data_IF_371410265274
#
_entry.id   IF_371410265274
#
_cell.length_a   1.000
_cell.length_b   1.000
_cell.length_c   1.000
_cell.angle_alpha   90.00
_cell.angle_beta   90.00
_cell.angle_gamma   90.00
#
_symmetry.space_group_name_H-M   'P 1'
#
loop_
_entity.id
_entity.type
_entity.pdbx_description
1 polymer ?
#
# COMPACT_ATOMS: atom_id res chain seq x y z
N UNK A 1 32.27 14.18 7.82
CA UNK A 1 31.14 13.36 8.68
C UNK A 1 30.87 11.65 7.71
N UNK A 2 30.96 10.79 8.71
CA UNK A 2 30.70 9.30 7.86
C UNK A 2 29.29 9.12 7.21
N UNK A 3 29.29 8.91 5.97
CA UNK A 3 28.05 9.00 4.83
C UNK A 3 27.37 8.33 6.08
N UNK A 4 25.98 8.98 6.76
CA UNK A 4 24.65 8.56 7.15
C UNK A 4 24.54 7.42 6.15
N UNK A 5 24.09 6.59 6.54
CA UNK A 5 23.80 5.45 5.93
C UNK A 5 22.27 5.66 5.46
N UNK A 6 21.39 5.60 4.38
CA UNK A 6 19.81 5.46 4.73
C UNK A 6 19.23 4.94 5.21
N UNK A 7 18.23 4.85 5.65
CA UNK A 7 17.16 3.77 6.13
C UNK A 7 16.79 3.05 5.30
N UNK A 8 16.50 3.08 3.81
CA UNK A 8 15.90 2.74 2.41
C UNK A 8 16.99 1.67 1.72
N UNK A 9 17.00 1.22 0.93
CA UNK A 9 17.02 0.52 -0.24
C UNK A 9 15.97 0.86 -1.39
N UNK A 10 16.61 1.43 -2.93
CA UNK A 10 16.53 1.45 -4.15
C UNK A 10 15.36 0.39 -4.47
N UNK A 11 14.59 0.61 -5.49
CA UNK A 11 13.64 0.27 -5.92
C UNK A 11 13.46 -0.11 -7.54
N UNK A 12 13.83 -1.23 -8.40
CA UNK A 12 14.46 -1.25 -9.56
C UNK A 12 13.04 -1.91 -10.19
N UNK A 13 13.19 -1.71 -11.79
CA UNK A 13 12.11 -2.49 -12.49
C UNK A 13 12.74 -4.14 -12.70
N UNK A 14 14.01 -3.78 -12.56
CA UNK A 14 14.88 -5.20 -12.94
C UNK A 14 15.82 -5.50 -11.98
N UNK A 15 16.47 -6.59 -11.85
CA UNK A 15 17.40 -7.36 -10.77
C UNK A 15 18.80 -6.79 -11.12
N UNK A 16 19.39 -5.51 -11.18
CA UNK A 16 20.12 -4.77 -12.08
C UNK A 16 20.17 -3.57 -11.50
N UNK A 17 21.76 -3.10 -11.26
CA UNK A 17 21.98 -1.42 -11.23
C UNK A 17 21.51 -0.31 -12.21
N UNK A 18 21.80 -1.10 -13.79
CA UNK A 18 21.48 -0.91 -15.07
C UNK A 18 20.06 -0.55 -14.64
N UNK A 19 19.22 -1.08 -14.26
CA UNK A 19 17.72 -0.87 -14.73
C UNK A 19 17.30 0.72 -14.56
N UNK A 20 16.00 0.93 -14.68
CA UNK A 20 15.72 1.74 -14.15
C UNK A 20 15.11 1.71 -13.08
N UNK A 21 15.12 2.46 -11.71
CA UNK A 21 13.79 3.15 -11.01
C UNK A 21 12.57 2.68 -11.15
N UNK A 22 11.62 2.17 -10.15
CA UNK A 22 10.30 2.29 -10.11
C UNK A 22 9.36 3.72 -10.36
N UNK A 23 8.24 3.70 -11.08
CA UNK A 23 7.74 5.24 -10.86
C UNK A 23 6.02 5.30 -10.38
N UNK A 24 5.96 6.35 -9.73
CA UNK A 24 4.23 6.26 -9.11
C UNK A 24 3.74 7.41 -10.02
N UNK A 25 2.57 7.54 -10.66
CA UNK A 25 2.06 8.38 -11.24
C UNK A 25 1.65 9.81 -9.69
N UNK A 26 1.74 9.35 -8.54
CA UNK A 26 1.63 9.91 -7.71
C UNK A 26 2.74 11.52 -7.21
N UNK A 27 4.22 10.83 -7.93
CA UNK A 27 5.60 11.23 -7.52
C UNK A 27 5.57 11.79 -8.88
N UNK A 28 5.29 11.42 -10.30
CA UNK A 28 6.03 11.52 -11.89
C UNK A 28 5.23 11.35 -12.40
N UNK A 29 5.24 12.14 -13.72
CA UNK A 29 4.86 12.19 -15.19
C UNK A 29 5.57 10.75 -15.74
N UNK A 30 6.98 10.70 -15.51
CA UNK A 30 7.53 9.61 -15.89
C UNK A 30 7.12 8.68 -15.70
N UNK A 31 8.21 7.63 -16.92
CA UNK A 31 7.39 6.04 -16.31
C UNK A 31 9.17 5.30 -15.57
N UNK A 32 9.97 6.63 -15.38
CA UNK A 32 11.27 6.31 -14.46
C UNK A 32 11.43 6.91 -13.14
N UNK A 33 11.74 6.16 -12.27
CA UNK A 33 11.79 6.88 -11.15
C UNK A 33 13.31 7.62 -10.99
N UNK A 34 13.13 8.26 -9.63
CA UNK A 34 14.56 9.24 -9.25
C UNK A 34 15.26 9.43 -7.46
N UNK A 35 16.66 9.47 -8.10
CA UNK A 35 17.44 9.05 -6.86
C UNK A 35 16.79 10.76 -5.87
N UNK A 36 16.01 11.43 -6.24
CA UNK A 36 15.62 12.77 -5.41
C UNK A 36 15.12 12.13 -3.82
N UNK A 37 15.61 12.57 -3.05
CA UNK A 37 14.80 12.37 -1.86
C UNK A 37 13.05 12.82 -1.49
N UNK A 38 12.03 12.99 -2.09
CA UNK A 38 11.22 13.52 -2.37
C UNK A 38 10.40 12.40 -2.93
N UNK A 39 11.36 11.88 -4.27
CA UNK A 39 10.52 10.53 -4.73
C UNK A 39 10.36 9.16 -3.45
N UNK A 40 9.41 9.36 -3.01
CA UNK A 40 9.24 8.18 -1.84
C UNK A 40 8.89 6.70 -2.69
N UNK A 41 8.71 6.72 -4.07
CA UNK A 41 7.27 5.52 -4.78
C UNK A 41 8.66 4.80 -5.13
N UNK A 42 9.85 4.93 -4.93
CA UNK A 42 11.49 4.23 -5.45
C UNK A 42 12.16 3.47 -4.40
N UNK A 43 11.56 3.46 -3.64
CA UNK A 43 12.51 3.29 -2.10
C UNK A 43 11.27 2.28 -1.23
N UNK A 44 12.44 1.68 -0.64
CA UNK A 44 11.84 0.73 0.62
C UNK A 44 12.50 0.97 1.85
N UNK A 45 11.10 1.52 2.95
CA UNK A 45 12.07 2.10 4.17
C UNK A 45 12.51 0.47 4.99
N UNK A 46 13.41 0.92 5.88
CA UNK A 46 13.55 0.13 7.21
C UNK A 46 12.63 0.70 8.25
N UNK A 47 11.84 -1.34 8.49
CA UNK A 47 11.00 -0.72 9.74
C UNK A 47 9.50 -1.21 8.68
N UNK A 48 9.48 -1.44 7.25
CA UNK A 48 7.82 -1.35 6.76
C UNK A 48 8.08 -3.37 6.19
N UNK A 49 7.39 -3.95 6.34
CA UNK A 49 7.13 -5.16 5.45
C UNK A 49 6.94 -5.06 4.32
N UNK A 50 6.92 -6.05 3.14
CA UNK A 50 6.79 -6.70 2.12
C UNK A 50 6.85 -8.22 1.77
N UNK A 51 5.72 -8.36 0.96
CA UNK A 51 6.20 -9.55 0.17
C UNK A 51 7.06 -10.00 -0.33
N UNK A 52 7.66 -11.16 0.12
CA UNK A 52 9.11 -11.78 -1.20
C UNK A 52 8.44 -12.61 -2.11
N UNK A 53 7.90 -12.21 -3.39
CA UNK A 53 8.30 -12.54 -4.63
C UNK A 53 9.03 -13.90 -5.07
N UNK A 54 10.71 -13.13 -5.11
CA UNK A 54 11.14 -14.25 -5.99
C UNK A 54 12.88 -13.65 -5.37
N UNK A 55 13.81 -14.35 -5.96
CA UNK A 55 14.89 -13.98 -6.17
C UNK A 55 15.74 -14.18 -7.17
N UNK A 56 16.70 -13.10 -7.61
CA UNK A 56 17.62 -13.41 -8.77
C UNK A 56 19.40 -13.02 -8.10
N UNK A 57 20.35 -13.99 -7.49
CA UNK A 57 21.51 -13.50 -6.81
C UNK A 57 21.07 -13.16 -6.18
N UNK A 58 22.11 -11.65 -5.67
CA UNK A 58 21.86 -10.86 -4.79
C UNK A 58 20.90 -10.00 -4.63
N UNK A 59 19.86 -9.80 -5.92
CA UNK A 59 18.82 -9.11 -5.97
C UNK A 59 17.21 -9.49 -5.09
N UNK A 60 16.62 -9.11 -4.13
CA UNK A 60 15.30 -9.38 -3.97
C UNK A 60 13.96 -8.94 -4.82
N UNK A 61 13.25 -9.45 -5.11
CA UNK A 61 11.97 -9.51 -5.71
C UNK A 61 10.38 -9.26 -5.31
N UNK A 62 9.84 -7.92 -4.60
CA UNK A 62 8.62 -7.84 -3.93
C UNK A 62 7.21 -7.48 -4.90
N UNK A 63 6.34 -7.81 -3.92
CA UNK A 63 4.91 -6.96 -4.50
C UNK A 63 5.30 -5.37 -3.85
N UNK A 64 5.16 -4.45 -4.73
CA UNK A 64 5.22 -2.67 -4.57
C UNK A 64 4.42 -2.18 -5.37
N UNK A 65 3.16 -1.61 -4.58
CA UNK A 65 2.33 -0.41 -4.69
C UNK A 65 1.63 -1.01 -6.20
N UNK A 66 1.19 -2.05 -6.67
CA UNK A 66 0.69 -2.73 -7.85
C UNK A 66 1.65 -2.90 -8.82
N UNK A 67 2.70 -3.20 -8.59
CA UNK A 67 4.00 -3.60 -9.42
C UNK A 67 5.22 -4.80 -9.09
N UNK A 68 6.34 -5.27 -9.47
CA UNK A 68 6.83 -6.02 -9.35
C UNK A 68 8.16 -4.78 -8.24
N UNK A 69 9.08 -5.12 -7.89
CA UNK A 69 9.77 -4.33 -7.58
C UNK A 69 11.17 -4.87 -7.19
N UNK A 70 12.77 -4.90 -7.44
CA UNK A 70 13.69 -5.33 -7.33
C UNK A 70 14.63 -4.42 -6.10
N UNK A 71 15.33 -4.79 -5.34
CA UNK A 71 16.47 -4.46 -4.93
C UNK A 71 17.62 -5.18 -4.60
N UNK A 72 18.57 -4.74 -4.04
CA UNK A 72 19.82 -5.10 -3.95
C UNK A 72 20.07 -5.51 -2.48
N UNK A 73 19.86 -7.11 -2.28
CA UNK A 73 20.07 -7.70 -0.43
C UNK A 73 20.84 -8.76 -0.82
N UNK A 74 22.47 -8.45 -1.05
CA UNK A 74 23.47 -9.59 -0.92
C UNK A 74 23.57 -10.18 0.42
N UNK A 75 23.47 -11.49 0.02
CA UNK A 75 23.61 -12.54 1.72
C UNK A 75 22.51 -11.70 2.72
N UNK A 76 21.04 -11.06 1.76
CA UNK A 76 19.98 -10.91 2.48
C UNK A 76 20.67 -9.84 3.56
N UNK A 77 21.66 -8.74 3.60
CA UNK A 77 22.15 -8.10 4.06
C UNK A 77 20.97 -7.06 4.89
N UNK A 78 20.36 -6.80 3.64
CA UNK A 78 19.31 -5.58 4.31
C UNK A 78 17.91 -5.88 4.37
N UNK A 79 17.52 -7.08 4.72
CA UNK A 79 16.47 -7.64 5.34
C UNK A 79 16.73 -8.85 6.45
N UNK A 80 15.16 -8.53 7.06
CA UNK A 80 15.13 -9.65 7.91
C UNK A 80 14.11 -10.78 7.92
N UNK A 81 13.67 -11.97 7.84
CA UNK A 81 12.35 -12.78 8.12
C UNK A 81 11.28 -12.04 9.03
N UNK A 82 10.38 -12.24 8.50
CA UNK A 82 9.31 -11.92 9.02
C UNK A 82 7.80 -12.91 9.00
N UNK A 83 7.16 -13.17 9.89
CA UNK A 83 5.94 -14.31 9.68
C UNK A 83 4.88 -12.69 9.97
N UNK A 84 3.95 -13.01 9.28
CA UNK A 84 2.28 -13.15 9.07
C UNK A 84 1.56 -13.26 8.22
N UNK A 85 0.50 -12.67 8.25
CA UNK A 85 -1.01 -12.94 7.54
C UNK A 85 -0.55 -11.62 6.07
N UNK A 86 -0.89 -12.37 5.28
CA UNK A 86 -0.96 -11.44 3.73
C UNK A 86 -2.47 -11.39 3.41
N UNK A 87 -2.75 -10.52 2.08
CA UNK A 87 -3.51 -9.91 1.42
C UNK A 87 -3.52 -10.50 0.14
N UNK A 88 -4.40 -11.14 -0.27
CA UNK A 88 -4.35 -11.43 -2.25
C UNK A 88 -5.64 -11.42 -2.85
N UNK A 89 -5.79 -10.83 -3.66
CA UNK A 89 -6.85 -10.60 -4.48
C UNK A 89 -7.67 -12.14 -4.69
N UNK A 90 -8.85 -11.91 -4.64
CA UNK A 90 -9.85 -13.37 -4.03
C UNK A 90 -9.94 -13.83 -5.93
N UNK A 91 -10.19 -13.15 -6.85
CA UNK A 91 -9.79 -13.69 -8.00
C UNK A 91 -9.12 -12.95 -8.70
N UNK A 92 -8.79 -14.10 -10.19
CA UNK A 92 -7.95 -13.62 -11.25
C UNK A 92 -8.45 -12.25 -11.95
N UNK A 93 -8.94 -11.21 -10.63
CA UNK A 93 -8.83 -9.49 -11.27
C UNK A 93 -8.14 -8.89 -10.32
N UNK A 94 -8.07 -7.42 -11.18
CA UNK A 94 -7.56 -6.45 -10.30
C UNK A 94 -8.64 -6.02 -9.26
N UNK A 95 -8.14 -5.24 -8.20
CA UNK A 95 -9.28 -4.62 -7.17
C UNK A 95 -8.43 -3.55 -6.99
N UNK A 96 -9.57 -2.88 -6.50
CA UNK A 96 -9.20 -1.01 -6.02
C UNK A 96 -8.72 -1.56 -4.44
N UNK A 97 -7.74 -0.13 -4.43
CA UNK A 97 -6.58 -0.07 -3.17
C UNK A 97 -7.58 1.74 -3.10
N UNK A 98 -8.07 1.80 -1.93
CA UNK A 98 -8.28 2.94 -1.43
C UNK A 98 -7.25 3.44 -0.51
N UNK A 99 -7.05 4.82 0.04
CA UNK A 99 -6.66 5.91 0.85
C UNK A 99 -7.63 5.80 1.91
N UNK A 100 -8.65 5.25 1.80
CA UNK A 100 -9.24 5.41 2.99
C UNK A 100 -10.89 4.31 3.14
N UNK A 101 -10.96 3.56 4.30
CA UNK A 101 -11.97 2.70 4.29
C UNK A 101 -13.48 3.81 4.91
N UNK A 102 -13.75 4.84 3.89
CA UNK A 102 -15.00 5.32 4.13
C UNK A 102 -16.19 4.45 3.66
N UNK A 103 -17.39 5.05 4.15
CA UNK A 103 -18.86 4.36 3.97
C UNK A 103 -19.03 4.37 2.58
N UNK A 104 -19.97 3.92 1.78
CA UNK A 104 -20.48 3.87 0.59
C UNK A 104 -20.83 5.09 0.60
N UNK A 105 -20.87 5.83 -0.87
CA UNK A 105 -21.48 7.13 -1.33
C UNK A 105 -22.83 7.31 -1.08
N UNK A 106 -23.62 6.21 -1.02
CA UNK A 106 -24.52 6.51 -0.80
C UNK A 106 -25.51 6.36 0.90
N UNK A 107 -24.51 5.64 1.42
CA UNK A 107 -24.46 6.44 3.55
C UNK A 107 -24.21 7.38 3.28
N UNK A 108 -23.20 8.29 2.62
CA UNK A 108 -22.54 9.22 2.92
C UNK A 108 -23.64 10.43 2.84
N UNK A 109 -23.97 10.19 1.49
CA UNK A 109 -25.45 10.92 0.99
C UNK A 109 -26.24 10.91 1.39
N UNK A 110 -26.73 10.24 2.40
CA UNK A 110 -27.82 10.04 3.22
C UNK A 110 -27.83 10.85 4.29
N UNK A 111 -26.62 10.70 4.86
CA UNK A 111 -26.09 11.45 6.08
C UNK A 111 -25.71 12.87 5.73
N UNK A 112 -26.20 13.51 4.79
CA UNK A 112 -25.37 15.31 4.00
C UNK A 112 -23.86 15.33 4.11
N UNK A 113 -23.31 14.53 3.89
CA UNK A 113 -22.26 14.58 3.72
C UNK A 113 -21.81 15.11 2.39
N UNK A 114 -20.83 15.70 2.42
CA UNK A 114 -20.53 16.64 0.85
C UNK A 114 -18.63 16.50 0.86
N UNK A 115 -18.36 16.72 -0.48
CA UNK A 115 -17.01 16.40 -0.94
C UNK A 115 -16.15 15.45 -0.44
N UNK A 116 -16.79 14.59 0.14
CA UNK A 116 -15.94 13.03 0.92
C UNK A 116 -16.32 11.65 -0.02
N UNK A 117 -15.92 10.63 -0.71
CA UNK A 117 -16.08 9.69 -1.04
C UNK A 117 -15.05 8.62 -1.47
N UNK A 118 -15.50 7.48 -0.98
CA UNK A 118 -14.23 6.48 -1.00
C UNK A 118 -13.85 6.50 -2.63
N UNK A 119 -12.77 6.76 -2.98
CA UNK A 119 -12.33 7.00 -4.52
C UNK A 119 -11.34 5.85 -4.13
N UNK A 120 -10.94 5.03 -5.32
CA UNK A 120 -9.93 4.21 -6.02
C UNK A 120 -8.73 5.07 -6.14
N UNK A 121 -7.34 4.70 -5.37
CA UNK A 121 -5.93 5.62 -5.41
C UNK A 121 -5.12 4.58 -6.64
N UNK A 122 -5.41 3.09 -7.07
CA UNK A 122 -4.37 1.88 -7.33
C UNK A 122 -5.42 1.06 -7.15
N UNK A 123 -4.73 0.39 -7.85
CA UNK A 123 -4.97 -1.26 -8.57
C UNK A 123 -4.88 -2.18 -7.78
N UNK A 124 -4.88 -3.06 -7.24
CA UNK A 124 -4.26 -4.23 -6.74
C UNK A 124 -4.23 -5.74 -7.31
N UNK A 125 -3.00 -5.76 -8.46
CA UNK A 125 -3.34 -6.90 -9.33
C UNK A 125 -3.53 -8.20 -8.90
N UNK A 126 -4.02 -9.24 -9.55
CA UNK A 126 -4.13 -10.51 -9.14
C UNK A 126 -3.18 -11.44 -9.12
N UNK A 127 -2.83 -12.04 -7.68
CA UNK A 127 -1.81 -12.98 -7.18
C UNK A 127 -0.97 -12.12 -6.63
N UNK A 128 -0.81 -10.83 -6.64
CA UNK A 128 0.03 -10.14 -5.48
C UNK A 128 -0.54 -10.22 -4.28
N UNK A 129 0.44 -10.20 -3.35
CA UNK A 129 0.10 -10.16 -1.83
C UNK A 129 1.16 -8.97 -1.18
N UNK A 130 0.17 -8.61 -0.54
CA UNK A 130 0.26 -7.50 0.37
C UNK A 130 0.44 -7.78 2.11
N UNK A 131 1.21 -7.29 3.08
CA UNK A 131 0.92 -7.50 4.49
C UNK A 131 -0.32 -6.54 5.25
N UNK A 132 -0.62 -7.66 6.26
CA UNK A 132 -1.99 -7.64 6.49
C UNK A 132 -1.92 -6.89 7.91
N UNK A 133 -2.64 -5.52 7.93
CA UNK A 133 -2.54 -4.67 8.82
C UNK A 133 -4.06 -4.47 9.62
N UNK A 134 -4.81 -5.32 9.13
CA UNK A 134 -5.85 -5.03 10.16
C UNK A 134 -7.29 -4.97 9.82
N UNK A 135 -8.32 -5.48 10.33
CA UNK A 135 -10.01 -5.07 9.74
C UNK A 135 -10.46 -4.11 10.12
N UNK A 136 -10.83 -3.14 9.25
CA UNK A 136 -12.20 -2.25 10.27
C UNK A 136 -13.49 -2.39 9.57
N UNK A 137 -14.36 -1.39 10.00
CA UNK A 137 -15.80 -1.38 9.54
C UNK A 137 -15.80 0.22 8.93
N UNK A 138 -16.85 0.14 7.69
CA UNK A 138 -16.38 1.85 7.14
C UNK A 138 -17.00 2.75 7.93
N UNK A 139 -16.20 3.70 9.24
CA UNK A 139 -16.99 4.46 9.65
C UNK A 139 -16.48 5.80 9.18
N UNK A 140 -17.23 6.89 9.69
CA UNK A 140 -17.31 8.15 9.12
C UNK A 140 -17.29 9.10 10.23
N UNK A 141 -16.45 9.97 10.38
CA UNK A 141 -16.82 11.29 11.49
C UNK A 141 -16.85 12.56 10.71
N UNK A 142 -17.96 12.83 10.85
CA UNK A 142 -18.54 13.81 10.18
C UNK A 142 -18.39 15.52 11.06
N UNK A 143 -17.10 15.79 11.60
CA UNK A 143 -16.59 17.18 12.26
C UNK A 143 -17.53 18.02 11.67
N UNK A 144 -17.93 18.72 12.71
CA UNK A 144 -18.86 20.35 12.60
C UNK A 144 -17.80 21.09 13.50
N UNK A 145 -17.44 22.26 13.33
CA UNK A 145 -16.61 22.98 14.14
C UNK A 145 -17.33 23.20 15.72
N UNK A 146 -18.29 23.20 16.06
CA UNK A 146 -19.07 23.35 17.39
C UNK A 146 -19.91 21.84 17.86
N UNK A 147 -19.15 20.91 17.92
CA UNK A 147 -20.32 20.02 18.03
C UNK A 147 -19.62 18.46 17.92
N UNK A 148 -19.07 17.43 18.97
CA UNK A 148 -18.48 16.67 19.01
C UNK A 148 -19.28 15.90 19.81
N UNK A 149 -20.24 14.98 19.12
CA UNK A 149 -21.64 14.43 19.64
C UNK A 149 -21.37 12.89 18.81
N UNK A 150 -21.91 11.79 19.10
CA UNK A 150 -22.11 10.62 19.22
C UNK A 150 -23.15 10.39 17.33
N UNK A 151 -23.56 11.30 17.41
CA UNK A 151 -24.66 11.70 15.92
C UNK A 151 -23.57 12.23 14.58
N UNK A 152 -22.51 12.45 15.21
CA UNK A 152 -21.89 12.62 14.32
C UNK A 152 -20.82 11.66 13.60
N UNK A 153 -20.81 10.41 14.22
CA UNK A 153 -19.97 9.11 13.76
C UNK A 153 -21.25 8.50 12.99
N UNK A 154 -20.96 8.39 11.47
CA UNK A 154 -21.79 7.73 10.19
C UNK A 154 -20.96 6.28 10.14
N UNK A 155 -21.69 5.12 10.72
CA UNK A 155 -21.32 3.79 11.31
C UNK A 155 -21.76 3.17 10.12
N UNK A 156 -21.34 2.00 9.65
CA UNK A 156 -21.36 1.35 8.03
C UNK A 156 -21.02 -0.12 8.34
N UNK A 157 -21.51 -0.98 7.84
CA UNK A 157 -20.99 -2.44 8.14
C UNK A 157 -19.65 -2.79 7.07
N UNK A 158 -19.39 -2.16 5.60
CA UNK A 158 -18.45 -2.69 4.96
C UNK A 158 -17.52 -2.75 5.71
N UNK A 159 -16.71 -3.95 5.36
CA UNK A 159 -15.42 -4.28 5.88
C UNK A 159 -14.16 -3.83 4.90
N UNK A 160 -13.71 -3.62 5.97
CA UNK A 160 -11.99 -3.06 4.92
C UNK A 160 -10.57 -4.14 5.23
N UNK A 161 -9.85 -4.28 4.72
CA UNK A 161 -8.57 -4.35 4.97
C UNK A 161 -7.71 -3.83 4.95
N UNK A 162 -7.09 -3.59 6.04
CA UNK A 162 -5.47 -2.14 5.62
C UNK A 162 -4.63 -3.91 4.91
N UNK A 163 -3.78 -2.76 4.42
CA UNK A 163 -3.01 -3.38 3.63
C UNK A 163 -1.58 -2.02 4.26
N UNK A 164 -0.18 -2.81 3.88
CA UNK A 164 0.97 -2.00 3.25
C UNK A 164 0.64 -2.11 2.63
N UNK A 165 1.05 -1.10 1.29
CA UNK A 165 1.02 -0.87 -0.48
C UNK A 165 1.99 0.77 -0.71
N UNK A 166 2.67 0.43 -1.56
CA UNK A 166 3.96 1.39 -1.74
C UNK A 166 4.65 2.00 -0.67
N UNK A 167 4.66 3.27 -0.23
CA UNK A 167 5.32 3.70 1.23
C UNK A 167 4.04 4.11 2.08
N UNK A 168 3.23 3.91 1.62
CA UNK A 168 1.74 4.41 2.72
C UNK A 168 0.81 3.11 2.98
N UNK A 169 -0.39 3.33 3.12
CA UNK A 169 -1.67 2.36 3.96
C UNK A 169 -2.17 2.50 3.11
N UNK A 170 -3.30 1.41 2.75
CA UNK A 170 -3.87 1.52 1.63
C UNK A 170 -4.92 0.08 2.33
N UNK A 171 -6.30 0.83 1.82
CA UNK A 171 -7.51 -0.03 2.60
C UNK A 171 -8.32 -1.03 1.03
N UNK A 172 -8.62 -2.25 1.11
CA UNK A 172 -8.98 -2.73 0.39
C UNK A 172 -10.67 -3.39 0.83
N UNK A 173 -11.84 -3.32 -0.08
CA UNK A 173 -12.85 -4.43 0.54
C UNK A 173 -12.57 -5.77 1.37
N UNK A 174 -12.63 -5.94 2.31
CA UNK A 174 -13.05 -7.60 2.51
C UNK A 174 -13.68 -8.52 1.95
N UNK A 175 -14.55 -8.10 1.01
CA UNK A 175 -15.95 -8.76 -0.22
C UNK A 175 -14.38 -9.18 -1.09
N UNK A 176 -13.81 -8.67 -1.35
CA UNK A 176 -12.30 -8.51 -2.61
C UNK A 176 -11.19 -9.33 -2.40
N UNK A 177 -10.56 -10.12 -1.39
CA UNK A 177 -9.73 -10.49 -1.01
C UNK A 177 -9.75 -11.09 -0.03
N UNK A 178 -8.64 -12.42 0.02
CA UNK A 178 -8.56 -13.32 0.74
C UNK A 178 -7.70 -13.19 2.33
N UNK A 179 -7.72 -13.46 3.12
CA UNK A 179 -6.54 -13.09 4.23
C UNK A 179 -6.12 -14.30 4.32
N UNK A 180 -4.69 -14.70 4.13
CA UNK A 180 -3.66 -16.08 4.13
C UNK A 180 -2.93 -15.70 5.17
N UNK A 181 -2.20 -17.09 5.95
CA UNK A 181 -1.08 -17.09 6.54
C UNK A 181 -0.02 -17.32 5.50
N UNK A 182 1.34 -17.45 5.87
CA UNK A 182 2.41 -16.99 5.51
C UNK A 182 3.00 -18.37 5.39
#
# INVERSE_FOLDING_TARGET
MPLKGSNFVYLYKQPSFDSELIADKDFSNSTVGTTEKDDWADKAVTGQQFYKVGQSGDWTEIDYGGQAAWFYNPDNANTTAAAGKLVTPKNDKAIPVYGSAYPDNSILKKNKVTGTKATPLYEMPAGQKYVFGGEMTADYFNSHFNSNTAKNVIKENTKYVQVQFNHRIGFVKATDVDVVDQ
#
